data_IF_915877150661
#
_entry.id   IF_915877150661
#
_cell.length_a   1.000
_cell.length_b   1.000
_cell.length_c   1.000
_cell.angle_alpha   90.00
_cell.angle_beta   90.00
_cell.angle_gamma   90.00
#
_symmetry.space_group_name_H-M   'P 1'
#
loop_
_entity.id
_entity.type
_entity.pdbx_description
1 polymer ?
#
# COMPACT_ATOMS: atom_id res chain seq x y z
N UNK A 1 31.39 -15.67 -5.90
CA UNK A 1 30.68 -15.07 -4.78
C UNK A 1 29.98 -16.51 -4.13
N UNK A 2 30.49 -15.75 -2.84
CA UNK A 2 30.18 -17.14 -2.14
C UNK A 2 28.14 -17.63 -1.80
N UNK A 3 27.87 -18.70 -1.73
CA UNK A 3 26.52 -18.75 -1.87
C UNK A 3 25.89 -18.58 -0.30
N UNK A 4 24.88 -17.39 -0.32
CA UNK A 4 24.66 -17.29 0.73
C UNK A 4 23.40 -18.25 1.67
N UNK A 5 23.44 -18.73 2.88
CA UNK A 5 22.66 -19.79 2.87
C UNK A 5 21.15 -19.42 2.56
N UNK A 6 20.41 -20.69 2.46
CA UNK A 6 18.54 -20.62 1.71
C UNK A 6 18.10 -19.57 2.61
N UNK A 7 18.40 -19.94 3.64
CA UNK A 7 17.36 -18.99 4.74
C UNK A 7 17.39 -17.61 4.20
N UNK A 8 18.87 -17.13 4.39
CA UNK A 8 19.31 -15.25 3.68
C UNK A 8 18.26 -15.07 2.03
N UNK A 9 18.49 -16.62 1.30
CA UNK A 9 17.55 -16.04 0.31
C UNK A 9 16.09 -15.91 0.20
N UNK A 10 15.50 -17.00 1.57
CA UNK A 10 14.03 -16.64 1.33
C UNK A 10 13.44 -15.53 2.43
N UNK A 11 14.62 -15.15 3.43
CA UNK A 11 14.39 -13.76 3.85
C UNK A 11 14.57 -12.63 2.84
N UNK A 12 15.60 -12.82 2.01
CA UNK A 12 15.63 -12.27 1.04
C UNK A 12 14.17 -11.30 -0.29
N UNK A 13 13.63 -12.92 -0.32
CA UNK A 13 12.61 -12.71 -1.21
C UNK A 13 11.12 -12.27 -0.65
N UNK A 14 10.93 -12.60 0.71
CA UNK A 14 10.08 -12.41 1.60
C UNK A 14 10.52 -10.71 1.76
N UNK A 15 11.49 -10.29 1.96
CA UNK A 15 11.32 -8.69 1.76
C UNK A 15 11.52 -8.19 0.60
N UNK A 16 11.62 -8.79 -0.54
CA UNK A 16 11.54 -7.98 -2.00
C UNK A 16 9.74 -8.45 -1.70
N UNK A 17 9.38 -9.55 -1.49
CA UNK A 17 7.88 -9.54 -1.62
C UNK A 17 6.93 -8.55 -1.00
N UNK A 18 7.56 -7.80 0.26
CA UNK A 18 6.84 -6.85 1.17
C UNK A 18 7.25 -5.42 0.36
N UNK A 19 8.51 -5.16 -0.08
CA UNK A 19 9.12 -3.89 -0.76
C UNK A 19 8.15 -4.04 -2.37
N UNK A 20 7.49 -4.92 -3.13
CA UNK A 20 6.89 -4.58 -4.11
C UNK A 20 5.45 -4.58 -3.69
N UNK A 21 5.04 -4.24 -2.02
CA UNK A 21 3.89 -3.65 -1.73
C UNK A 21 4.12 -1.77 -1.71
N UNK A 22 5.19 -1.33 -2.13
CA UNK A 22 4.99 0.17 -2.13
C UNK A 22 4.29 -0.13 -3.40
N UNK A 23 2.75 0.09 -3.00
CA UNK A 23 1.28 0.83 -3.96
C UNK A 23 2.11 2.12 -4.26
N UNK A 24 2.05 1.80 -6.12
CA UNK A 24 2.85 2.70 -7.03
C UNK A 24 1.37 3.62 -6.67
N UNK A 25 1.73 5.18 -5.61
CA UNK A 25 0.53 5.87 -5.49
C UNK A 25 -0.14 6.53 -6.64
N UNK A 26 -0.84 6.01 -7.27
CA UNK A 26 -1.72 7.18 -8.44
C UNK A 26 -1.62 8.30 -8.35
N UNK A 27 -1.19 8.80 -9.37
CA UNK A 27 -1.47 10.36 -8.90
C UNK A 27 -3.26 10.22 -9.17
N UNK A 28 -4.04 10.94 -8.17
CA UNK A 28 -5.24 10.72 -8.20
C UNK A 28 -5.23 12.35 -8.47
N UNK A 29 -5.62 12.59 -9.81
CA UNK A 29 -5.49 14.19 -10.41
C UNK A 29 -7.30 14.65 -9.73
N UNK A 30 -6.77 15.82 -9.27
CA UNK A 30 -8.12 16.46 -8.38
C UNK A 30 -8.81 16.93 -9.77
N UNK A 31 -10.15 16.86 -9.90
CA UNK A 31 -11.10 17.25 -11.43
C UNK A 31 -11.94 18.08 -10.76
N UNK A 32 -11.70 18.68 -9.53
CA UNK A 32 -12.39 19.86 -8.55
C UNK A 32 -11.77 21.02 -8.75
N UNK A 33 -12.50 22.12 -9.54
CA UNK A 33 -11.25 22.95 -10.07
C UNK A 33 -11.64 24.26 -8.81
N UNK A 34 -10.71 24.15 -8.31
CA UNK A 34 -10.25 24.88 -7.48
C UNK A 34 -9.17 26.59 -7.43
N UNK A 35 -9.58 26.76 -8.70
CA UNK A 35 -9.38 28.28 -9.50
C UNK A 35 -10.62 29.08 -8.84
N UNK A 36 -9.81 30.52 -9.04
CA UNK A 36 -10.25 31.55 -8.98
C UNK A 36 -11.88 31.76 -10.21
N UNK A 37 -12.83 31.91 -9.66
CA UNK A 37 -13.84 32.22 -11.03
C UNK A 37 -13.59 34.38 -11.37
N UNK A 38 -13.93 34.90 -12.17
CA UNK A 38 -13.69 36.27 -12.25
C UNK A 38 -14.81 36.80 -12.27
N UNK A 39 -15.90 36.19 -11.84
CA UNK A 39 -17.44 36.73 -11.43
C UNK A 39 -17.38 36.82 -10.20
N UNK A 40 -16.29 35.76 -9.20
CA UNK A 40 -16.36 35.52 -7.57
C UNK A 40 -16.10 36.72 -6.83
N UNK A 41 -15.72 37.32 -5.45
CA UNK A 41 -15.30 38.10 -4.97
C UNK A 41 -13.99 37.41 -4.59
N UNK A 42 -12.39 38.51 -4.43
CA UNK A 42 -11.41 38.39 -4.14
C UNK A 42 -11.05 37.33 -3.01
N UNK A 43 -12.29 37.62 -1.93
CA UNK A 43 -11.96 36.93 -0.70
C UNK A 43 -13.62 36.57 -0.40
N UNK A 44 -14.01 35.65 0.41
CA UNK A 44 -15.29 35.15 1.44
C UNK A 44 -14.86 34.07 2.17
N UNK A 45 -16.15 34.22 3.40
CA UNK A 45 -16.08 33.27 4.32
C UNK A 45 -16.55 32.05 4.39
N UNK A 46 -16.04 30.76 4.44
CA UNK A 46 -16.72 30.19 3.79
C UNK A 46 -15.98 28.80 4.88
N UNK A 47 -15.91 27.17 4.45
CA UNK A 47 -16.07 26.09 5.67
C UNK A 47 -15.34 25.21 4.65
N UNK A 48 -14.15 24.25 5.48
CA UNK A 48 -14.01 23.31 5.56
C UNK A 48 -14.68 22.44 6.48
N UNK A 49 -14.61 21.15 5.95
CA UNK A 49 -14.87 19.82 7.06
C UNK A 49 -13.95 19.25 7.46
N UNK A 50 -13.53 18.94 8.94
CA UNK A 50 -13.03 18.60 9.58
C UNK A 50 -13.46 17.18 10.42
N UNK A 51 -13.18 15.93 10.28
CA UNK A 51 -13.25 14.58 10.58
C UNK A 51 -12.42 14.25 12.10
N UNK A 52 -13.54 14.56 13.57
CA UNK A 52 -12.51 14.20 14.45
C UNK A 52 -12.05 13.33 14.27
N UNK A 53 -10.42 12.81 14.97
CA UNK A 53 -9.30 12.19 14.95
C UNK A 53 -9.05 11.38 16.55
N UNK A 54 -8.81 10.28 16.83
CA UNK A 54 -8.06 9.57 17.40
C UNK A 54 -6.85 9.77 17.84
N UNK A 55 -6.41 9.86 18.04
CA UNK A 55 -6.30 10.07 19.95
C UNK A 55 -5.59 11.91 19.93
N UNK A 56 -5.43 12.58 18.87
CA UNK A 56 -5.00 13.64 19.01
C UNK A 56 -5.62 14.63 18.49
N UNK A 57 -7.13 14.64 17.83
CA UNK A 57 -8.39 15.85 17.51
C UNK A 57 -9.19 14.86 17.34
N UNK A 58 -9.70 14.80 19.49
CA UNK A 58 -10.85 14.66 20.16
C UNK A 58 -11.43 16.05 21.11
N UNK A 59 -10.36 16.96 20.74
CA UNK A 59 -11.02 18.34 21.13
C UNK A 59 -10.70 19.63 20.44
N UNK A 60 -12.22 20.42 20.99
CA UNK A 60 -11.91 21.77 19.36
C UNK A 60 -10.90 22.67 19.95
N UNK A 61 -10.29 22.78 20.58
CA UNK A 61 -8.87 23.73 21.33
C UNK A 61 -7.85 22.90 20.17
N UNK A 62 -7.18 21.39 20.32
CA UNK A 62 -6.35 20.88 19.31
C UNK A 62 -7.07 20.96 17.99
N UNK A 63 -8.11 21.04 17.35
CA UNK A 63 -8.42 21.48 15.97
C UNK A 63 -8.53 22.66 16.10
N UNK A 64 -8.68 23.44 16.82
CA UNK A 64 -8.63 25.02 16.17
C UNK A 64 -7.07 25.51 16.21
N UNK A 65 -6.46 24.94 16.95
CA UNK A 65 -4.63 25.41 16.77
C UNK A 65 -4.08 25.42 15.20
N UNK A 66 -4.82 23.68 15.18
CA UNK A 66 -4.14 23.62 13.59
C UNK A 66 -5.17 23.76 12.29
N UNK A 67 -5.92 24.69 12.99
CA UNK A 67 -6.80 25.84 12.05
C UNK A 67 -6.56 27.30 11.79
N UNK A 68 -5.70 27.62 12.62
CA UNK A 68 -5.46 29.27 13.35
C UNK A 68 -6.62 29.59 13.48
N UNK A 69 -7.80 29.11 14.11
CA UNK A 69 -8.96 29.77 14.24
C UNK A 69 -9.59 29.54 15.82
N UNK A 70 -10.53 30.18 16.66
CA UNK A 70 -11.45 29.94 17.53
C UNK A 70 -11.89 28.60 17.60
N UNK A 71 -11.97 27.64 19.28
CA UNK A 71 -12.34 27.00 19.46
C UNK A 71 -14.42 27.17 19.43
N UNK A 72 -13.94 28.16 19.69
CA UNK A 72 -15.38 28.60 20.26
C UNK A 72 -16.07 29.19 18.33
N UNK A 73 -15.61 28.89 17.45
CA UNK A 73 -15.53 29.60 15.77
C UNK A 73 -16.55 28.40 15.49
N UNK A 74 -15.64 27.37 15.81
CA UNK A 74 -15.85 25.92 15.39
C UNK A 74 -17.13 25.24 16.09
N UNK A 75 -17.19 25.38 17.16
CA UNK A 75 -18.49 25.46 18.04
C UNK A 75 -19.62 25.92 17.31
N UNK A 76 -19.66 26.88 17.20
CA UNK A 76 -20.59 27.68 16.77
C UNK A 76 -21.36 27.53 15.35
N UNK A 77 -20.58 26.99 14.32
CA UNK A 77 -20.40 26.56 13.48
C UNK A 77 -21.05 25.27 13.06
N UNK A 78 -19.88 24.29 13.93
CA UNK A 78 -20.77 22.99 14.04
C UNK A 78 -22.12 22.40 15.33
N UNK A 79 -22.47 23.77 15.72
CA UNK A 79 -23.99 23.41 16.22
C UNK A 79 -23.49 22.90 17.69
N UNK A 80 -22.23 23.14 18.32
CA UNK A 80 -21.52 22.08 19.56
C UNK A 80 -22.08 23.29 20.64
N UNK A 81 -22.16 23.07 21.44
CA UNK A 81 -21.98 24.15 23.06
C UNK A 81 -20.59 23.87 23.25
N UNK A 82 -19.80 25.21 23.72
CA UNK A 82 -18.63 25.76 24.10
C UNK A 82 -18.06 24.89 24.51
N UNK A 83 -18.23 24.55 25.85
CA UNK A 83 -17.87 23.72 26.69
C UNK A 83 -17.77 22.53 26.23
N UNK A 84 -18.24 21.58 25.50
CA UNK A 84 -18.10 20.15 25.07
C UNK A 84 -16.56 20.17 24.29
N UNK A 85 -15.65 20.46 25.17
CA UNK A 85 -14.08 19.58 24.80
C UNK A 85 -14.08 18.38 24.22
N UNK A 86 -14.80 17.14 24.69
CA UNK A 86 -14.96 15.85 23.93
C UNK A 86 -15.83 15.29 22.48
N UNK A 87 -14.89 16.01 21.74
CA UNK A 87 -15.38 15.15 20.20
C UNK A 87 -15.34 13.53 20.13
N UNK A 88 -16.31 13.43 19.76
CA UNK A 88 -16.53 11.69 19.49
C UNK A 88 -16.02 11.73 17.98
N UNK A 89 -14.86 10.04 18.07
CA UNK A 89 -14.29 9.65 17.08
C UNK A 89 -15.31 9.82 15.51
N UNK A 90 -14.95 9.97 14.10
CA UNK A 90 -15.69 10.76 13.21
C UNK A 90 -16.75 11.24 13.09
N UNK A 91 -16.62 12.31 14.17
CA UNK A 91 -17.81 13.62 14.16
C UNK A 91 -17.26 14.20 13.05
N UNK A 92 -18.20 14.90 12.61
CA UNK A 92 -17.57 15.91 11.25
C UNK A 92 -17.99 17.41 12.23
N UNK A 93 -17.09 17.96 11.77
CA UNK A 93 -17.03 19.43 12.17
C UNK A 93 -16.87 20.01 10.89
N UNK A 94 -17.59 21.56 11.00
CA UNK A 94 -17.41 23.00 10.12
C UNK A 94 -16.73 23.33 10.73
N UNK A 95 -15.35 24.01 10.02
CA UNK A 95 -14.38 24.77 10.52
C UNK A 95 -14.20 25.98 9.72
N UNK A 96 -14.41 27.35 10.17
CA UNK A 96 -14.80 28.21 9.53
C UNK A 96 -13.11 28.87 8.83
N UNK A 97 -12.89 29.27 7.51
CA UNK A 97 -12.07 29.39 6.78
C UNK A 97 -12.35 30.99 6.07
N UNK A 98 -11.12 31.88 5.72
CA UNK A 98 -11.00 32.47 5.19
C UNK A 98 -10.60 31.94 3.71
N UNK A 99 -11.51 32.18 2.66
CA UNK A 99 -10.87 31.97 1.40
C UNK A 99 -10.83 33.09 0.14
N UNK A 100 -9.53 32.95 -0.21
CA UNK A 100 -9.11 33.95 -0.67
C UNK A 100 -8.39 33.84 -1.92
N UNK A 101 -7.58 34.56 -3.02
CA UNK A 101 -7.20 34.16 -4.09
C UNK A 101 -5.91 34.71 -4.62
N UNK A 102 -4.83 33.73 -4.91
CA UNK A 102 -3.91 34.38 -5.57
C UNK A 102 -3.81 33.83 -6.55
N UNK A 103 -2.86 34.64 -7.31
CA UNK A 103 -3.26 34.12 -9.00
C UNK A 103 -4.32 33.74 -9.28
N UNK A 104 -4.90 32.43 -9.90
CA UNK A 104 -5.53 31.78 -10.45
C UNK A 104 -5.96 30.72 -9.62
N UNK A 105 -4.86 30.72 -8.67
CA UNK A 105 -5.62 29.57 -6.71
C UNK A 105 -6.24 29.76 -6.19
N UNK A 106 -7.03 29.10 -6.09
CA UNK A 106 -8.16 29.42 -4.52
C UNK A 106 -7.76 29.08 -3.78
N UNK A 107 -7.71 29.36 -2.21
CA UNK A 107 -7.32 28.75 -0.80
C UNK A 107 -7.28 29.30 0.50
N UNK A 108 -7.75 29.04 1.31
CA UNK A 108 -7.65 29.60 2.76
C UNK A 108 -6.36 29.42 3.17
N UNK A 109 -5.03 30.35 3.59
CA UNK A 109 -3.61 30.30 3.92
C UNK A 109 -4.13 30.11 5.35
N UNK A 110 -3.65 28.81 5.90
CA UNK A 110 -3.43 28.50 7.26
C UNK A 110 -1.91 28.49 8.07
N UNK A 111 -1.45 29.29 8.64
CA UNK A 111 -0.14 28.82 9.38
C UNK A 111 0.02 27.51 10.58
N UNK A 112 0.78 26.82 10.20
CA UNK A 112 1.09 25.56 10.96
C UNK A 112 2.31 25.45 11.37
N UNK A 113 2.38 24.99 13.00
CA UNK A 113 3.37 25.38 13.45
C UNK A 113 4.28 23.88 13.18
N UNK A 114 5.41 23.12 12.61
CA UNK A 114 6.03 22.06 12.07
C UNK A 114 6.40 21.45 13.47
N UNK A 115 5.74 20.52 13.76
CA UNK A 115 6.26 19.63 15.14
C UNK A 115 7.76 18.13 14.43
N UNK A 116 7.49 17.41 15.83
CA UNK A 116 9.10 16.23 15.70
C UNK A 116 8.33 15.64 14.91
N UNK A 117 8.68 15.39 13.61
CA UNK A 117 8.02 14.08 12.90
C UNK A 117 7.37 13.90 11.52
N UNK A 118 7.18 15.73 11.20
CA UNK A 118 6.41 16.38 10.09
C UNK A 118 7.00 15.97 9.06
N UNK A 119 6.02 16.34 8.17
CA UNK A 119 6.37 16.09 6.28
C UNK A 119 5.31 17.02 5.75
N UNK A 120 5.56 17.57 4.56
CA UNK A 120 4.33 18.05 4.09
C UNK A 120 3.48 16.80 3.59
N UNK A 121 3.79 15.89 3.60
CA UNK A 121 2.88 14.78 3.08
C UNK A 121 2.01 14.61 4.29
N UNK A 122 2.89 13.88 5.30
CA UNK A 122 1.95 13.46 6.82
C UNK A 122 1.24 14.65 7.09
N UNK A 123 1.29 15.75 7.29
CA UNK A 123 0.81 16.89 7.65
C UNK A 123 -0.36 17.50 6.15
N UNK A 124 -0.17 17.08 5.21
CA UNK A 124 -1.54 17.78 4.27
C UNK A 124 -3.06 16.05 3.94
N UNK A 125 -1.98 14.74 4.49
CA UNK A 125 -2.71 13.61 4.38
C UNK A 125 -3.56 13.54 5.50
N UNK A 126 -2.97 13.49 6.76
CA UNK A 126 -2.94 12.71 8.03
C UNK A 126 -3.41 14.09 8.94
N UNK A 127 -3.08 15.09 9.11
CA UNK A 127 -3.49 16.23 9.91
C UNK A 127 -4.22 17.17 9.56
N UNK A 128 -4.75 17.32 8.43
CA UNK A 128 -5.17 18.22 7.39
C UNK A 128 -6.58 17.27 6.78
N UNK A 129 -6.22 15.93 6.62
CA UNK A 129 -7.18 14.95 5.92
C UNK A 129 -7.64 15.38 4.57
N UNK A 130 -6.34 15.49 3.57
CA UNK A 130 -6.48 15.74 2.42
C UNK A 130 -7.08 16.90 1.91
N UNK A 131 -7.72 18.01 3.29
CA UNK A 131 -8.04 19.20 2.44
C UNK A 131 -7.17 20.25 1.86
N UNK A 132 -5.71 19.51 1.25
CA UNK A 132 -4.60 20.25 0.81
C UNK A 132 -3.98 19.07 0.22
N UNK A 133 -3.01 19.40 -0.66
CA UNK A 133 -2.19 18.64 -0.93
C UNK A 133 -1.02 18.81 -1.20
N UNK A 134 0.07 17.97 -0.58
CA UNK A 134 1.74 18.33 -0.14
C UNK A 134 2.40 18.88 -1.39
N UNK A 135 1.73 19.25 -2.79
CA UNK A 135 2.57 19.46 -3.59
C UNK A 135 2.56 20.89 -3.87
N UNK A 136 0.95 21.11 -3.38
CA UNK A 136 0.67 22.71 -3.36
C UNK A 136 1.30 23.31 -1.87
N UNK A 137 1.54 22.60 -1.35
CA UNK A 137 2.38 23.19 0.24
C UNK A 137 3.41 23.41 -0.19
N UNK A 138 4.43 22.26 -1.45
CA UNK A 138 5.84 22.76 -1.85
C UNK A 138 5.67 23.90 -2.26
N UNK A 139 4.48 23.98 -3.36
CA UNK A 139 4.64 25.10 -4.70
C UNK A 139 4.93 26.55 -4.15
N UNK A 140 4.02 26.80 -2.14
CA UNK A 140 4.07 27.94 -1.23
C UNK A 140 5.34 27.79 -0.64
N UNK A 141 6.06 26.97 -0.78
CA UNK A 141 7.09 27.10 0.61
C UNK A 141 8.47 26.66 -0.29
N UNK A 142 8.84 27.53 -1.17
CA UNK A 142 9.81 26.51 -2.43
C UNK A 142 11.23 26.49 -1.41
N UNK A 143 11.60 27.20 -0.65
CA UNK A 143 12.51 26.88 0.30
C UNK A 143 13.03 26.41 1.25
N UNK A 144 11.74 25.54 1.32
CA UNK A 144 11.93 24.45 2.42
C UNK A 144 11.80 23.05 1.77
N UNK A 145 12.48 22.09 2.45
CA UNK A 145 12.62 20.56 1.77
C UNK A 145 11.53 19.48 2.84
N UNK A 146 10.43 19.16 1.32
CA UNK A 146 9.17 18.47 1.91
C UNK A 146 9.14 17.61 3.53
N UNK A 147 10.63 16.47 3.68
CA UNK A 147 10.31 15.75 4.53
C UNK A 147 11.69 16.24 5.60
N UNK A 148 12.14 17.68 5.52
CA UNK A 148 13.41 17.52 6.24
C UNK A 148 13.02 19.08 6.64
N UNK A 149 11.67 19.36 7.67
CA UNK A 149 11.31 20.81 8.23
C UNK A 149 11.68 21.04 9.81
N UNK A 150 12.10 22.19 9.84
CA UNK A 150 12.26 22.87 11.19
C UNK A 150 11.48 22.59 12.17
N UNK A 151 11.72 22.20 13.47
CA UNK A 151 11.03 21.75 14.08
C UNK A 151 10.59 23.48 14.85
N UNK A 152 9.35 23.83 15.05
CA UNK A 152 8.46 25.03 15.98
C UNK A 152 8.71 26.12 14.67
N UNK A 153 9.16 26.13 13.33
CA UNK A 153 8.75 27.01 12.30
C UNK A 153 7.20 26.98 12.35
N UNK A 154 6.66 28.09 11.48
CA UNK A 154 5.43 28.81 11.10
C UNK A 154 5.29 28.17 9.53
N UNK A 155 4.88 27.03 9.31
CA UNK A 155 4.58 26.99 7.69
C UNK A 155 2.97 27.53 7.13
N UNK A 156 2.90 27.91 5.97
CA UNK A 156 1.51 28.57 5.37
C UNK A 156 1.28 27.20 4.38
N UNK A 157 0.23 26.40 4.75
CA UNK A 157 -0.36 25.36 4.56
C UNK A 157 -1.85 26.16 3.95
N UNK A 158 -1.90 25.81 2.20
CA UNK A 158 -3.11 26.13 1.48
C UNK A 158 -3.89 25.29 1.60
N UNK A 159 -4.97 25.23 1.70
CA UNK A 159 -6.41 24.51 2.13
C UNK A 159 -6.85 24.80 1.29
N UNK A 160 -7.51 24.17 0.40
CA UNK A 160 -8.46 24.27 -0.59
C UNK A 160 -9.67 25.14 -0.46
N UNK A 161 -9.94 25.95 -0.87
CA UNK A 161 -11.80 26.45 -0.63
C UNK A 161 -11.96 27.36 -2.01
N UNK A 162 -12.93 27.57 -2.14
CA UNK A 162 -13.72 28.66 -3.24
C UNK A 162 -14.86 29.65 -2.48
N UNK A 163 -14.84 30.57 -3.05
CA UNK A 163 -16.03 31.77 -3.13
C UNK A 163 -17.46 31.37 -4.49
N UNK A 164 -18.33 31.26 -3.44
CA UNK A 164 -19.71 31.44 -4.71
C UNK A 164 -19.61 32.97 -6.18
N UNK A 165 -19.88 32.26 -6.99
CA UNK A 165 -19.72 33.09 -8.51
C UNK A 165 -21.31 33.85 -7.51
N UNK A 166 -21.14 34.72 -8.45
CA UNK A 166 -22.22 35.78 -8.88
C UNK A 166 -24.13 35.03 -9.36
N UNK A 167 -23.55 34.43 -10.32
CA UNK A 167 -24.51 32.97 -10.84
C UNK A 167 -25.59 32.19 -9.14
N UNK A 168 -24.52 31.76 -8.63
CA UNK A 168 -24.48 31.10 -7.31
C UNK A 168 -24.82 31.72 -6.23
N UNK A 169 -24.44 33.02 -6.37
CA UNK A 169 -25.12 34.40 -5.15
C UNK A 169 -26.60 34.49 -5.49
N UNK A 170 -26.65 34.78 -7.18
CA UNK A 170 -28.15 34.67 -7.25
C UNK A 170 -29.25 33.64 -7.21
N UNK A 171 -29.14 32.39 -6.58
CA UNK A 171 -29.34 31.33 -6.62
C UNK A 171 -29.67 31.30 -5.11
N UNK A 172 -29.26 32.13 -4.18
CA UNK A 172 -28.95 32.08 -2.96
C UNK A 172 -27.91 31.06 -2.32
N UNK A 173 -27.19 30.14 -3.54
CA UNK A 173 -26.18 30.19 -2.49
C UNK A 173 -25.22 30.63 -1.95
N UNK A 174 -24.66 30.45 -0.60
CA UNK A 174 -24.06 30.78 0.27
C UNK A 174 -22.55 30.85 0.64
N UNK A 175 -22.62 29.46 0.82
CA UNK A 175 -21.20 28.96 1.08
C UNK A 175 -20.69 27.99 0.08
N UNK A 176 -19.77 27.15 -0.27
CA UNK A 176 -18.89 26.39 -1.05
C UNK A 176 -18.05 25.27 0.08
N UNK A 177 -18.81 25.00 0.60
CA UNK A 177 -18.02 23.66 1.95
C UNK A 177 -17.01 23.07 1.12
N UNK A 178 -15.83 23.03 1.50
CA UNK A 178 -14.82 21.61 1.19
C UNK A 178 -14.86 20.87 1.68
N UNK A 179 -15.48 19.81 1.10
CA UNK A 179 -15.66 18.22 2.17
C UNK A 179 -14.62 17.12 1.42
N UNK A 180 -13.94 16.54 2.39
CA UNK A 180 -12.89 15.10 1.43
C UNK A 180 -14.02 13.71 1.24
N UNK A 181 -14.05 13.45 0.56
CA UNK A 181 -15.35 12.67 -0.31
C UNK A 181 -14.61 11.55 0.39
N UNK A 182 -15.59 10.61 1.07
CA UNK A 182 -15.03 9.46 1.93
C UNK A 182 -15.00 8.08 0.63
N UNK A 183 -14.16 7.10 1.19
CA UNK A 183 -14.82 6.33 0.49
C UNK A 183 -16.31 5.16 0.58
N UNK A 184 -17.26 5.13 -0.26
CA UNK A 184 -18.57 4.52 0.50
C UNK A 184 -19.66 6.03 0.54
N UNK A 185 -18.98 7.38 0.04
CA UNK A 185 -19.97 8.59 -0.14
C UNK A 185 -20.36 8.49 -1.15
N UNK A 186 -22.24 8.83 -1.71
CA UNK A 186 -22.31 8.78 -2.71
C UNK A 186 -23.03 10.48 -2.99
N UNK A 187 -23.28 10.93 -3.65
CA UNK A 187 -23.97 12.05 -3.92
C UNK A 187 -25.56 12.61 -3.17
N UNK A 188 -26.25 11.36 -3.22
CA UNK A 188 -27.43 11.26 -2.63
C UNK A 188 -27.34 11.74 -0.79
N UNK A 189 -26.58 11.06 -0.34
CA UNK A 189 -26.11 10.24 0.84
C UNK A 189 -25.67 11.94 1.47
N UNK A 190 -24.44 12.34 0.97
CA UNK A 190 -24.01 13.90 1.04
C UNK A 190 -24.68 14.95 0.54
N UNK A 191 -25.16 15.10 -0.11
CA UNK A 191 -26.03 15.95 -0.24
C UNK A 191 -27.62 15.72 0.82
N UNK A 192 -28.13 14.96 1.34
CA UNK A 192 -28.88 15.29 2.73
C UNK A 192 -28.21 15.67 4.14
N UNK A 193 -27.27 15.11 4.55
CA UNK A 193 -25.92 15.55 5.21
C UNK A 193 -25.59 16.76 5.04
N UNK A 194 -25.56 17.23 4.24
CA UNK A 194 -25.14 18.79 3.97
C UNK A 194 -26.57 19.73 3.35
N UNK A 195 -27.75 19.23 3.36
CA UNK A 195 -29.08 19.86 2.68
C UNK A 195 -28.54 20.76 1.58
N UNK A 196 -27.41 19.89 0.94
CA UNK A 196 -27.59 20.66 -0.77
C UNK A 196 -28.37 19.98 -1.92
N UNK A 197 -28.20 20.75 -3.01
CA UNK A 197 -28.76 20.05 -4.28
C UNK A 197 -27.77 18.84 -4.45
N UNK A 198 -28.63 17.53 -5.26
CA UNK A 198 -26.78 16.71 -5.91
C UNK A 198 -26.93 17.17 -7.02
N UNK A 199 -27.23 18.31 -8.12
CA UNK A 199 -27.42 18.41 -9.18
C UNK A 199 -26.35 19.62 -8.79
N UNK A 200 -26.58 20.90 -7.92
CA UNK A 200 -25.16 21.71 -7.52
C UNK A 200 -23.59 20.81 -7.53
N UNK A 201 -24.04 19.87 -6.10
CA UNK A 201 -23.10 19.22 -6.27
C UNK A 201 -22.48 18.90 -7.46
N UNK A 202 -23.06 17.79 -8.09
CA UNK A 202 -22.55 17.47 -9.40
C UNK A 202 -21.60 18.76 -10.32
N UNK A 203 -22.77 19.48 -10.43
CA UNK A 203 -22.35 20.61 -11.45
C UNK A 203 -20.78 21.22 -11.06
N UNK A 204 -20.76 21.30 -9.71
CA UNK A 204 -19.40 21.98 -9.62
C UNK A 204 -17.88 21.08 -9.42
N UNK A 205 -18.29 20.05 -9.31
CA UNK A 205 -17.24 19.35 -9.24
C UNK A 205 -16.43 18.46 -10.16
N UNK A 206 -17.16 18.60 -11.55
CA UNK A 206 -16.63 17.81 -12.49
C UNK A 206 -16.33 16.62 -12.34
N UNK A 207 -17.24 15.63 -12.09
CA UNK A 207 -16.94 13.82 -11.78
C UNK A 207 -17.84 13.18 -12.95
N UNK A 208 -18.55 13.78 -13.54
CA UNK A 208 -19.57 13.04 -14.84
C UNK A 208 -20.41 12.50 -14.06
N UNK A 209 -20.98 12.59 -13.11
CA UNK A 209 -21.91 11.83 -11.54
C UNK A 209 -20.94 10.41 -11.11
N UNK A 210 -19.80 10.47 -11.75
CA UNK A 210 -19.03 9.19 -10.99
C UNK A 210 -18.24 9.53 -9.83
N UNK A 211 -18.37 10.18 -8.62
CA UNK A 211 -17.47 10.62 -7.78
C UNK A 211 -16.85 8.96 -7.21
N UNK A 212 -16.34 8.06 -7.31
CA UNK A 212 -15.52 6.99 -6.96
C UNK A 212 -14.00 7.84 -7.27
N UNK A 213 -13.64 8.29 -8.17
CA UNK A 213 -12.62 9.51 -8.85
C UNK A 213 -12.51 10.28 -7.94
N UNK A 214 -13.55 10.67 -6.98
CA UNK A 214 -13.34 11.48 -5.84
C UNK A 214 -12.45 11.56 -4.55
N UNK A 215 -12.70 9.69 -4.42
CA UNK A 215 -12.02 8.91 -2.80
C UNK A 215 -11.17 9.89 -2.53
N UNK A 216 -11.14 10.28 -1.65
CA UNK A 216 -9.62 10.78 -0.26
C UNK A 216 -9.26 12.67 -1.33
N UNK A 217 -10.41 12.92 -1.58
CA UNK A 217 -9.88 14.30 -2.82
C UNK A 217 -11.04 15.14 -2.36
N UNK A 218 -10.84 16.56 -1.79
CA UNK A 218 -11.61 17.40 -1.74
C UNK A 218 -12.61 17.85 -2.52
N UNK A 219 -13.52 17.96 -2.55
CA UNK A 219 -14.85 18.52 -3.61
C UNK A 219 -16.16 19.65 -2.61
N UNK A 220 -15.99 20.17 -3.70
CA UNK A 220 -17.14 21.58 -3.33
C UNK A 220 -18.66 21.31 -3.03
N UNK A 221 -18.99 21.41 -2.13
CA UNK A 221 -20.75 21.04 -1.74
C UNK A 221 -21.09 22.80 -1.28
N UNK A 222 -22.17 23.09 -2.10
CA UNK A 222 -23.03 23.96 -2.74
C UNK A 222 -23.83 24.39 -1.66
N UNK A 223 -24.05 25.03 -0.05
CA UNK A 223 -25.32 24.96 0.42
C UNK A 223 -25.95 26.63 0.38
N UNK A 224 -27.21 26.88 0.94
CA UNK A 224 -27.68 28.14 1.12
C UNK A 224 -28.10 28.67 2.28
N UNK A 225 -27.63 27.54 3.23
CA UNK A 225 -27.70 27.73 4.72
C UNK A 225 -26.57 26.39 5.43
N UNK A 226 -25.93 27.24 6.79
CA UNK A 226 -25.24 25.85 7.34
C UNK A 226 -25.71 24.44 7.57
N UNK A 227 -25.28 23.72 7.09
CA UNK A 227 -25.93 22.36 7.87
C UNK A 227 -26.02 21.72 9.36
N UNK A 228 -26.97 21.34 9.50
CA UNK A 228 -27.14 20.97 11.01
C UNK A 228 -26.32 19.10 10.91
N UNK A 229 -25.18 19.40 10.93
CA UNK A 229 -24.49 17.95 11.31
C UNK A 229 -24.83 17.05 12.30
N UNK A 230 -25.44 16.31 11.98
CA UNK A 230 -25.75 14.95 13.48
C UNK A 230 -24.87 15.07 14.46
N UNK A 231 -24.65 15.09 15.33
CA UNK A 231 -23.40 14.18 16.31
C UNK A 231 -23.70 12.53 16.09
N UNK A 232 -22.86 11.99 15.70
CA UNK A 232 -22.86 10.94 15.63
C UNK A 232 -23.16 10.31 16.80
N UNK A 233 -24.52 9.46 16.75
CA UNK A 233 -24.91 8.62 18.35
C UNK A 233 -23.53 7.62 18.05
N UNK A 234 -22.76 7.88 19.36
CA UNK A 234 -21.91 6.76 19.99
C UNK A 234 -22.45 5.50 20.04
N UNK A 235 -23.39 4.97 18.80
CA UNK A 235 -23.95 3.77 18.68
C UNK A 235 -22.55 2.73 18.75
N UNK A 236 -22.49 1.72 19.73
CA UNK A 236 -21.95 0.74 19.57
C UNK A 236 -22.19 -0.44 18.75
N UNK A 237 -22.47 -0.20 17.24
CA UNK A 237 -22.74 -0.89 16.50
C UNK A 237 -21.25 -1.49 16.25
N UNK A 238 -20.93 -2.30 16.78
CA UNK A 238 -19.96 -3.51 16.32
C UNK A 238 -21.08 -4.17 15.18
N UNK A 239 -20.53 -3.86 14.11
CA UNK A 239 -20.67 -4.13 12.54
C UNK A 239 -19.65 -5.36 12.91
N UNK A 240 -21.03 -6.68 13.30
CA UNK A 240 -20.38 -7.98 13.12
C UNK A 240 -20.08 -8.24 12.04
N UNK A 241 -18.78 -8.43 11.54
CA UNK A 241 -17.45 -8.81 10.66
C UNK A 241 -18.43 -11.00 11.14
N UNK A 242 -18.79 -11.09 10.15
CA UNK A 242 -19.55 -12.67 10.29
C UNK A 242 -18.43 -13.46 10.78
N UNK A 243 -18.32 -14.01 12.27
CA UNK A 243 -17.48 -14.81 13.00
C UNK A 243 -17.47 -15.94 11.86
N UNK A 244 -18.20 -16.63 11.54
CA UNK A 244 -18.05 -17.67 10.79
C UNK A 244 -16.76 -17.53 9.58
N UNK A 245 -16.73 -16.74 9.11
CA UNK A 245 -15.67 -16.42 7.84
C UNK A 245 -14.15 -16.29 8.24
N UNK A 246 -14.45 -15.33 9.57
CA UNK A 246 -12.58 -15.64 9.99
C UNK A 246 -12.36 -16.96 10.80
N UNK A 247 -13.16 -17.42 11.26
CA UNK A 247 -13.48 -19.28 11.18
C UNK A 247 -12.73 -19.80 10.51
N UNK A 248 -13.63 -20.20 9.08
CA UNK A 248 -13.26 -20.62 8.08
C UNK A 248 -12.02 -20.11 7.16
N UNK A 249 -11.11 -18.96 7.12
CA UNK A 249 -10.20 -18.48 6.76
C UNK A 249 -8.80 -19.32 7.66
N UNK A 250 -9.10 -19.04 8.85
CA UNK A 250 -8.24 -19.42 9.73
C UNK A 250 -7.69 -21.24 10.01
N UNK A 251 -9.15 -21.62 9.54
CA UNK A 251 -9.27 -23.48 9.53
C UNK A 251 -8.51 -23.50 7.95
N UNK A 252 -9.15 -22.90 7.06
CA UNK A 252 -8.10 -23.14 5.51
C UNK A 252 -7.02 -22.98 5.75
N UNK A 253 -6.43 -21.68 6.08
CA UNK A 253 -5.46 -21.55 5.85
C UNK A 253 -4.08 -23.12 6.88
N UNK A 254 -4.60 -23.16 7.98
CA UNK A 254 -3.78 -24.26 8.37
C UNK A 254 -4.22 -25.43 7.72
N UNK A 255 -5.28 -26.07 7.25
CA UNK A 255 -5.31 -27.14 6.58
C UNK A 255 -4.59 -26.96 5.49
N UNK A 256 -4.18 -25.47 4.82
CA UNK A 256 -3.42 -25.73 3.58
C UNK A 256 -2.20 -25.69 3.93
N UNK A 257 -1.09 -25.06 4.89
CA UNK A 257 -0.30 -24.90 5.65
C UNK A 257 -0.02 -26.84 5.79
N UNK A 258 -0.83 -27.13 6.08
CA UNK A 258 -0.65 -28.86 7.18
C UNK A 258 -0.51 -29.27 5.93
N UNK A 259 -0.99 -29.22 4.80
CA UNK A 259 -1.17 -30.41 3.17
C UNK A 259 -0.04 -29.63 2.53
N UNK A 260 0.43 -28.56 2.85
CA UNK A 260 1.78 -28.45 2.18
C UNK A 260 3.07 -28.93 2.79
N UNK A 261 2.97 -28.88 3.92
CA UNK A 261 4.34 -29.42 4.76
C UNK A 261 4.18 -31.05 4.11
N UNK A 262 2.96 -31.81 4.42
CA UNK A 262 3.06 -33.32 4.23
C UNK A 262 3.39 -33.38 2.92
N UNK A 263 3.04 -32.91 1.80
CA UNK A 263 3.54 -32.97 0.03
C UNK A 263 4.89 -33.02 0.25
N UNK A 264 5.45 -31.57 1.02
CA UNK A 264 6.86 -31.75 1.01
C UNK A 264 7.96 -32.70 1.96
N UNK A 265 7.26 -33.11 2.51
CA UNK A 265 7.62 -34.19 3.63
C UNK A 265 8.12 -35.80 2.40
N UNK A 266 6.23 -36.08 1.67
CA UNK A 266 6.58 -36.84 0.25
C UNK A 266 7.05 -36.76 -0.41
N UNK A 267 7.58 -35.25 -0.99
CA UNK A 267 8.74 -35.16 -2.14
C UNK A 267 10.23 -35.44 -1.48
N UNK A 268 10.42 -35.24 -0.28
CA UNK A 268 11.34 -35.18 0.30
C UNK A 268 11.64 -36.93 0.78
N UNK A 269 10.96 -37.56 0.84
CA UNK A 269 11.04 -39.35 1.22
C UNK A 269 11.54 -39.91 0.05
N UNK A 270 10.87 -39.52 -1.21
CA UNK A 270 10.15 -39.38 -2.44
C UNK A 270 11.85 -39.69 -3.15
N UNK A 271 12.31 -38.31 -2.82
CA UNK A 271 13.91 -38.12 -3.25
C UNK A 271 15.05 -38.64 -2.84
N UNK A 272 14.44 -39.02 -1.45
CA UNK A 272 15.52 -39.61 -0.35
C UNK A 272 15.34 -41.26 -0.20
N UNK A 273 14.47 -41.38 -0.83
CA UNK A 273 14.35 -43.35 -1.69
C UNK A 273 14.82 -43.34 -2.84
N UNK A 274 14.77 -42.17 -3.73
CA UNK A 274 15.62 -42.87 -4.94
C UNK A 274 16.88 -41.98 -4.84
N UNK A 275 17.50 -41.74 -3.66
CA UNK A 275 18.94 -41.19 -3.39
C UNK A 275 19.86 -42.82 -2.99
N UNK A 276 18.70 -43.21 -2.63
CA UNK A 276 19.20 -44.83 -1.45
C UNK A 276 19.26 -45.41 -3.06
N UNK A 277 18.48 -45.86 -3.54
CA UNK A 277 18.01 -46.14 -4.79
C UNK A 277 18.93 -46.67 -6.02
N UNK A 278 19.71 -45.06 -6.08
CA UNK A 278 20.85 -44.63 -6.68
C UNK A 278 21.73 -45.50 -6.40
N UNK A 279 22.15 -44.98 -4.66
CA UNK A 279 23.12 -45.28 -4.06
C UNK A 279 23.74 -47.29 -3.97
N UNK A 280 22.72 -47.46 -3.73
CA UNK A 280 22.60 -49.54 -3.76
C UNK A 280 22.65 -49.37 -4.92
N UNK A 281 21.97 -48.99 -6.14
CA UNK A 281 22.86 -49.39 -7.49
C UNK A 281 23.86 -49.15 -7.60
N UNK A 282 24.71 -48.39 -7.26
CA UNK A 282 25.59 -47.63 -7.74
C UNK A 282 26.96 -49.01 -6.61
N UNK A 283 26.45 -49.11 -5.80
CA UNK A 283 27.51 -50.14 -4.80
C UNK A 283 27.37 -51.18 -5.17
N UNK A 284 25.81 -51.76 -6.00
CA UNK A 284 25.95 -53.11 -6.51
C UNK A 284 26.46 -53.16 -7.68
N UNK A 285 26.83 -51.95 -8.22
CA UNK A 285 27.33 -51.58 -9.91
C UNK A 285 28.68 -52.30 -9.58
N UNK A 286 29.38 -51.23 -8.34
CA UNK A 286 30.85 -51.29 -8.13
C UNK A 286 31.26 -52.67 -7.68
N UNK A 287 30.40 -53.46 -6.73
CA UNK A 287 30.27 -55.06 -6.18
C UNK A 287 30.33 -55.73 -7.18
N UNK A 288 29.86 -56.02 -8.52
CA UNK A 288 29.89 -55.99 -10.01
C UNK A 288 31.08 -56.15 -10.78
N UNK A 289 31.74 -54.79 -10.91
CA UNK A 289 33.04 -54.71 -10.95
C UNK A 289 34.26 -55.46 -10.55
N UNK A 290 34.07 -54.94 -9.48
CA UNK A 290 35.10 -55.99 -8.66
C UNK A 290 35.09 -57.65 -9.09
N UNK A 291 34.32 -57.66 -8.64
CA UNK A 291 33.99 -59.40 -8.98
C UNK A 291 34.30 -59.64 -10.64
N UNK A 292 34.15 -59.20 -11.39
CA UNK A 292 34.76 -59.03 -12.64
C UNK A 292 36.39 -59.12 -12.64
N UNK A 293 36.65 -58.03 -12.22
CA UNK A 293 38.20 -57.87 -12.24
C UNK A 293 39.23 -58.69 -11.65
N UNK A 294 38.18 -59.68 -11.13
CA UNK A 294 39.13 -60.56 -9.99
C UNK A 294 39.59 -61.99 -11.40
N UNK A 295 39.08 -62.16 -12.39
CA UNK A 295 39.34 -62.85 -13.43
C UNK A 295 40.22 -62.91 -14.80
N UNK A 296 40.91 -61.17 -14.81
CA UNK A 296 41.86 -61.30 -15.80
C UNK A 296 43.19 -60.83 -14.93
N UNK A 297 43.61 -62.28 -14.99
CA UNK A 297 44.88 -62.58 -14.34
C UNK A 297 45.66 -61.61 -15.78
N UNK A 298 46.77 -60.36 -14.81
CA UNK A 298 47.78 -59.54 -15.60
C UNK A 298 48.18 -60.56 -16.85
N UNK A 299 48.76 -59.91 -17.90
CA UNK A 299 49.08 -61.10 -18.76
C UNK A 299 50.67 -61.18 -18.76
N UNK A 300 50.72 -62.18 -18.65
CA UNK A 300 52.00 -62.90 -18.12
C UNK A 300 53.13 -62.75 -19.73
N UNK A 301 53.56 -61.70 -19.98
CA UNK A 301 54.66 -61.38 -21.31
C UNK A 301 56.01 -61.87 -21.06
N UNK A 302 56.09 -62.67 -21.84
CA UNK A 302 57.31 -63.71 -22.36
C UNK A 302 58.35 -62.96 -23.12
N UNK A 303 59.20 -63.28 -23.04
CA UNK A 303 60.22 -63.12 -23.83
C UNK A 303 59.93 -63.50 -25.15
N UNK A 304 60.07 -63.42 -26.14
CA UNK A 304 60.31 -63.75 -27.96
C UNK A 304 61.23 -65.62 -27.89
N UNK A 305 62.27 -65.11 -27.57
CA UNK A 305 63.12 -66.12 -27.71
C UNK A 305 62.92 -67.48 -26.29
N UNK A 306 62.23 -67.16 -25.04
CA UNK A 306 61.83 -68.09 -24.62
C UNK A 306 60.78 -69.03 -24.97
N UNK A 307 59.68 -68.11 -25.76
CA UNK A 307 58.50 -68.66 -25.89
C UNK A 307 59.08 -69.55 -27.63
N UNK A 308 60.19 -69.11 -28.09
CA UNK A 308 60.79 -70.01 -29.39
C UNK A 308 61.60 -71.10 -28.71
N UNK A 309 61.90 -71.20 -27.73
CA UNK A 309 63.01 -72.15 -26.83
C UNK A 309 61.52 -73.61 -26.38
N UNK A 310 60.73 -72.79 -25.83
CA UNK A 310 59.93 -73.74 -25.18
C UNK A 310 58.91 -74.68 -25.97
N UNK A 311 58.51 -73.66 -27.63
CA UNK A 311 57.99 -74.32 -28.70
C UNK A 311 58.79 -74.95 -29.73
N UNK A 312 60.35 -74.85 -29.46
CA UNK A 312 60.50 -75.45 -30.10
C UNK A 312 60.49 -75.06 -31.84
N UNK A 313 61.13 -73.71 -31.23
CA UNK A 313 61.17 -72.87 -33.36
C UNK A 313 59.82 -72.89 -33.67
N UNK A 314 58.70 -73.13 -32.72
CA UNK A 314 56.89 -72.83 -33.48
C UNK A 314 56.64 -73.99 -34.40
N UNK A 315 57.24 -75.21 -33.79
CA UNK A 315 57.06 -76.38 -34.40
C UNK A 315 55.56 -77.26 -33.94
N UNK A 316 54.81 -77.48 -35.40
CA UNK A 316 53.46 -78.05 -35.44
C UNK A 316 52.94 -79.15 -34.18
N UNK A 317 54.35 -79.74 -33.90
CA UNK A 317 54.41 -81.01 -33.16
C UNK A 317 53.42 -79.94 -31.42
N UNK A 318 54.27 -78.96 -31.59
CA UNK A 318 53.77 -77.95 -30.04
C UNK A 318 52.38 -77.08 -30.05
N UNK A 319 51.65 -77.52 -31.38
CA UNK A 319 50.30 -76.35 -31.43
C UNK A 319 49.31 -76.78 -30.88
N UNK A 320 48.35 -76.01 -29.67
CA UNK A 320 47.73 -76.18 -28.97
C UNK A 320 46.78 -75.50 -29.04
N UNK A 321 45.78 -76.06 -30.31
CA UNK A 321 44.62 -75.68 -30.81
C UNK A 321 44.42 -74.45 -31.88
N UNK A 322 43.04 -74.11 -32.66
CA UNK A 322 43.28 -73.22 -33.49
C UNK A 322 42.17 -72.22 -32.82
N UNK A 323 42.06 -70.59 -32.95
CA UNK A 323 41.55 -69.65 -32.44
C UNK A 323 40.58 -69.26 -33.96
N UNK A 324 39.71 -69.40 -33.78
CA UNK A 324 38.87 -68.50 -34.99
C UNK A 324 38.05 -67.15 -34.58
N UNK A 325 38.52 -66.08 -34.40
CA UNK A 325 37.73 -64.80 -34.21
C UNK A 325 36.85 -64.61 -35.21
N UNK A 326 35.97 -64.39 -34.76
CA UNK A 326 34.61 -63.74 -35.25
C UNK A 326 34.44 -62.05 -35.04
N UNK A 327 35.03 -61.22 -36.08
CA UNK A 327 34.88 -59.83 -36.27
C UNK A 327 33.20 -59.26 -36.24
#
# INVERSE_FOLDING_TARGET
FPFLPLHSQILCLVIMLFSTNIVAQSQQDNRTNFSCPSDSPPSCETYVTYIAQSPNFLSLTNISNIFDTSPLSIARASNLEPMDDKLVKDQVLLVPVTCGCTGNRSFANISYEINQGDSFYFVATTSYENLTNWRAVMDLNPVLSPNKLPIGIQVPFPLFCKCPSKNQLDKEIKYLITYVWKPGDDVSLVSDKFGASPEDIMSENNYDQNFTAANNLPVLIPVTRLPVLARSPSDGRKGGIRLPVIIGISLGCTLLVLVLAVLLVYVYCLKMKTLNRSASSAETADKLLSGVSGYVSKPTMYETDAIMEATMNLSEQCKIGESVYKA
#
